data_IF_359345803384
#
_entry.id   IF_359345803384
#
_cell.length_a   1.000
_cell.length_b   1.000
_cell.length_c   1.000
_cell.angle_alpha   90.00
_cell.angle_beta   90.00
_cell.angle_gamma   90.00
#
_symmetry.space_group_name_H-M   'P 1'
#
loop_
_entity.id
_entity.type
_entity.pdbx_description
1 polymer ?
#
# COMPACT_ATOMS: atom_id res chain seq x y z
N UNK A 1 -13.86 -7.88 -9.74
CA UNK A 1 -13.29 -7.74 -11.45
C UNK A 1 -11.85 -6.81 -10.63
N UNK A 2 -10.47 -7.15 -11.68
CA UNK A 2 -9.42 -6.19 -11.60
C UNK A 2 -9.35 -5.11 -12.43
N UNK A 3 -8.93 -3.87 -11.74
CA UNK A 3 -8.99 -2.74 -11.93
C UNK A 3 -7.75 -2.24 -12.32
N UNK A 4 -7.00 -2.44 -11.38
CA UNK A 4 -5.41 -2.28 -11.21
C UNK A 4 -4.16 -2.98 -11.57
N UNK A 5 -3.55 -2.74 -11.98
CA UNK A 5 -1.94 -3.30 -12.43
C UNK A 5 -1.01 -2.48 -11.35
N UNK A 6 -0.46 -3.11 -10.50
CA UNK A 6 0.46 -2.24 -9.50
C UNK A 6 1.82 -3.02 -10.02
N UNK A 7 2.97 -1.82 -11.06
CA UNK A 7 4.39 -2.28 -10.80
C UNK A 7 5.06 -1.70 -10.26
N UNK A 8 5.87 -2.74 -9.20
CA UNK A 8 7.18 -2.81 -9.01
C UNK A 8 8.27 -2.69 -10.02
N UNK A 9 8.45 -1.36 -10.11
CA UNK A 9 9.88 -0.78 -10.65
C UNK A 9 11.04 -1.42 -10.68
N UNK A 10 11.38 -1.85 -9.29
CA UNK A 10 12.39 -1.81 -8.64
C UNK A 10 12.71 -3.29 -7.34
N UNK A 11 13.36 -3.92 -7.25
CA UNK A 11 13.41 -4.86 -6.20
C UNK A 11 13.42 -4.04 -5.03
N UNK A 12 14.01 -3.21 -4.98
CA UNK A 12 13.75 -1.95 -3.48
C UNK A 12 13.01 -1.26 -3.33
N UNK A 13 11.75 -1.01 -4.36
CA UNK A 13 10.81 -0.42 -4.46
C UNK A 13 9.58 -0.85 -3.04
N UNK A 14 9.65 0.10 -2.02
CA UNK A 14 9.02 0.56 -1.18
C UNK A 14 7.23 -0.02 -1.12
N UNK A 15 7.12 -1.01 -0.67
CA UNK A 15 5.37 -1.41 -1.08
C UNK A 15 4.68 -0.12 0.00
N UNK A 16 3.24 -0.19 -0.37
CA UNK A 16 2.31 0.60 0.87
C UNK A 16 1.46 -0.11 1.50
N UNK A 17 1.61 -1.31 1.18
CA UNK A 17 1.58 -2.33 1.94
C UNK A 17 1.54 -2.81 3.40
N UNK A 18 1.24 -3.21 4.14
CA UNK A 18 1.54 -3.46 5.21
C UNK A 18 3.04 -4.41 5.96
N UNK A 19 3.34 -5.60 4.78
CA UNK A 19 4.70 -6.21 4.47
C UNK A 19 5.71 -5.34 3.74
N UNK A 20 6.79 -4.85 4.43
CA UNK A 20 7.87 -4.75 3.34
C UNK A 20 8.19 -5.36 2.10
N UNK A 21 9.06 -5.05 1.41
CA UNK A 21 9.82 -5.87 0.65
C UNK A 21 11.83 -5.89 0.96
N UNK A 22 11.67 -7.05 1.28
CA UNK A 22 13.03 -7.58 1.95
C UNK A 22 13.98 -7.49 1.24
N UNK A 23 13.90 -7.48 -0.43
CA UNK A 23 15.49 -7.49 -1.24
C UNK A 23 16.29 -6.32 -1.41
N UNK A 24 17.76 -5.90 -0.89
CA UNK A 24 18.46 -5.01 -0.56
C UNK A 24 19.33 -4.71 -2.28
N UNK A 25 19.24 -5.93 -2.89
CA UNK A 25 19.76 -5.66 -4.56
C UNK A 25 18.82 -5.40 -5.57
N UNK A 26 19.28 -3.90 -5.59
CA UNK A 26 18.65 -2.82 -6.80
C UNK A 26 18.41 -3.75 -8.28
N UNK A 27 17.30 -4.18 -8.73
CA UNK A 27 17.43 -4.64 -9.89
C UNK A 27 16.07 -4.18 -10.69
N UNK A 28 16.24 -3.07 -11.25
CA UNK A 28 15.43 -2.69 -12.10
C UNK A 28 14.19 -4.15 -12.78
N UNK A 29 13.14 -3.25 -13.14
CA UNK A 29 12.18 -4.33 -14.36
C UNK A 29 13.29 -4.01 -15.69
N UNK A 30 12.87 -5.44 -16.46
CA UNK A 30 13.66 -5.20 -18.04
C UNK A 30 12.71 -4.00 -18.87
N UNK A 31 13.44 -3.06 -19.45
CA UNK A 31 11.57 -2.32 -20.34
C UNK A 31 11.66 -3.08 -21.06
N UNK A 32 12.14 -4.14 -22.01
CA UNK A 32 10.60 -4.85 -22.58
C UNK A 32 9.85 -5.75 -21.58
N UNK A 33 9.79 -6.11 -20.35
CA UNK A 33 8.86 -5.95 -19.12
C UNK A 33 8.12 -4.72 -18.80
N UNK A 34 8.41 -4.45 -18.84
CA UNK A 34 7.89 -2.53 -18.61
C UNK A 34 6.46 -2.29 -19.65
N UNK A 35 7.31 -2.21 -21.07
CA UNK A 35 6.42 -2.42 -22.30
C UNK A 35 5.36 -3.31 -21.96
N UNK A 36 5.65 -4.64 -21.97
CA UNK A 36 4.59 -5.47 -22.03
C UNK A 36 3.81 -5.41 -20.84
N UNK A 37 3.86 -4.75 -19.88
CA UNK A 37 3.43 -4.57 -18.52
C UNK A 37 2.01 -3.51 -19.14
N UNK A 38 2.46 -2.30 -19.76
CA UNK A 38 1.95 -1.28 -19.95
C UNK A 38 0.46 -1.61 -21.34
N UNK A 39 1.38 -2.71 -22.41
CA UNK A 39 0.18 -3.39 -23.52
C UNK A 39 -0.80 -4.24 -22.32
N UNK A 40 -0.54 -4.92 -21.56
CA UNK A 40 -1.21 -5.83 -21.05
C UNK A 40 -2.03 -4.96 -20.34
N UNK A 41 -1.98 -3.66 -19.44
CA UNK A 41 -2.80 -2.95 -19.07
C UNK A 41 -3.77 -2.25 -19.97
N UNK A 42 -3.33 -1.85 -20.67
CA UNK A 42 -3.94 -1.54 -21.61
C UNK A 42 -5.07 -1.71 -22.46
N UNK A 43 -4.90 -3.44 -22.62
CA UNK A 43 -5.64 -4.39 -23.34
C UNK A 43 -6.73 -4.87 -21.99
N UNK A 44 -6.51 -4.55 -21.22
CA UNK A 44 -7.47 -5.45 -20.27
C UNK A 44 -8.28 -3.99 -19.24
N UNK A 45 -8.03 -2.68 -19.79
CA UNK A 45 -8.64 -1.41 -19.23
C UNK A 45 -8.10 -1.24 -17.46
N UNK A 46 -6.80 -1.83 -17.23
CA UNK A 46 -6.56 -1.71 -15.95
C UNK A 46 -6.14 -0.41 -15.87
N UNK A 47 -6.26 0.29 -14.70
CA UNK A 47 -5.45 1.72 -13.94
C UNK A 47 -3.83 0.90 -13.75
N UNK A 48 -2.71 1.73 -14.67
CA UNK A 48 -1.53 1.55 -14.04
C UNK A 48 -1.18 2.73 -12.36
N UNK A 49 -0.21 1.85 -11.76
CA UNK A 49 0.22 2.16 -10.76
C UNK A 49 1.39 1.81 -10.50
N UNK A 50 2.67 2.94 -10.72
CA UNK A 50 3.74 2.47 -10.32
C UNK A 50 4.71 3.18 -8.86
N UNK A 51 5.21 1.83 -8.65
CA UNK A 51 6.04 1.78 -7.68
C UNK A 51 7.42 2.17 -7.74
N UNK A 52 8.24 3.46 -7.41
CA UNK A 52 9.24 4.44 -7.89
C UNK A 52 9.92 3.21 -6.62
N UNK A 53 11.44 3.44 -7.27
CA UNK A 53 12.64 3.37 -6.34
C UNK A 53 12.56 4.22 -5.42
N UNK A 54 13.78 4.15 -4.02
CA UNK A 54 14.28 5.55 -3.51
C UNK A 54 15.64 6.33 -4.42
N UNK A 55 15.67 5.67 -5.84
CA UNK A 55 16.54 6.71 -6.34
C UNK A 55 15.84 6.97 -7.89
N UNK A 56 16.41 7.98 -8.70
CA UNK A 56 15.99 8.74 -9.77
C UNK A 56 16.58 7.18 -11.13
N UNK A 57 15.06 7.06 -11.55
CA UNK A 57 14.99 5.98 -13.13
C UNK A 57 16.10 6.80 -14.19
N UNK A 58 16.50 5.55 -14.90
CA UNK A 58 16.63 6.34 -16.10
C UNK A 58 15.75 6.63 -16.92
N UNK A 59 16.08 7.49 -17.90
CA UNK A 59 15.35 9.03 -18.56
C UNK A 59 14.63 7.96 -19.59
N UNK A 60 15.08 6.63 -19.97
CA UNK A 60 14.43 5.71 -21.04
C UNK A 60 13.46 5.05 -20.03
N UNK A 61 13.02 4.70 -18.55
CA UNK A 61 12.15 4.25 -18.17
C UNK A 61 11.06 5.54 -18.28
N UNK A 62 11.54 6.30 -17.48
CA UNK A 62 10.85 7.85 -17.46
C UNK A 62 10.10 8.24 -18.60
N UNK A 63 10.24 8.07 -19.86
CA UNK A 63 10.21 8.17 -21.19
C UNK A 63 8.96 7.35 -21.36
N UNK A 64 9.00 6.26 -21.32
CA UNK A 64 8.14 5.09 -21.35
C UNK A 64 6.68 5.11 -20.42
N UNK A 65 7.35 5.32 -19.12
CA UNK A 65 5.94 5.49 -18.28
C UNK A 65 4.93 6.73 -18.46
N UNK A 66 5.57 7.72 -19.06
CA UNK A 66 4.81 9.10 -19.38
C UNK A 66 4.20 9.07 -20.59
N UNK A 67 4.15 7.98 -21.05
CA UNK A 67 3.23 7.68 -22.44
C UNK A 67 1.85 7.29 -22.37
N UNK A 68 1.40 7.07 -20.93
CA UNK A 68 0.45 6.47 -20.07
C UNK A 68 0.04 6.92 -19.28
N UNK A 69 -1.69 7.15 -19.13
CA UNK A 69 -1.91 7.56 -17.65
C UNK A 69 -1.65 7.07 -16.58
N UNK A 70 -0.99 7.13 -16.08
CA UNK A 70 -0.81 6.07 -14.33
C UNK A 70 -1.12 7.01 -13.06
N UNK A 71 -0.96 6.17 -12.02
CA UNK A 71 -0.40 6.63 -10.81
C UNK A 71 1.26 6.24 -10.22
N UNK A 72 1.68 7.64 -9.72
CA UNK A 72 3.16 7.51 -9.42
C UNK A 72 2.65 7.05 -7.98
N UNK A 73 3.37 6.37 -7.03
CA UNK A 73 3.70 5.95 -5.66
C UNK A 73 5.53 5.74 -5.50
N UNK A 74 5.59 6.65 -4.36
CA UNK A 74 7.33 6.69 -3.91
C UNK A 74 7.49 7.40 -2.58
N UNK A 75 8.41 7.08 -2.31
CA UNK A 75 9.01 7.29 -0.72
C UNK A 75 8.50 8.49 -0.25
N UNK A 76 8.93 8.78 0.80
CA UNK A 76 8.91 10.92 1.22
C UNK A 76 10.35 10.71 0.94
N UNK A 77 11.14 10.58 0.90
CA UNK A 77 12.72 10.37 0.55
C UNK A 77 13.46 10.61 -0.84
N UNK A 78 12.64 10.28 -1.91
CA UNK A 78 12.69 9.88 -2.98
C UNK A 78 12.63 11.36 -3.38
N UNK A 79 13.93 11.67 -4.32
CA UNK A 79 14.23 13.12 -5.34
C UNK A 79 13.41 13.90 -5.66
N UNK A 80 12.13 12.93 -6.42
CA UNK A 80 11.01 13.58 -7.43
C UNK A 80 9.50 13.78 -6.58
N UNK A 81 9.58 14.20 -5.21
CA UNK A 81 8.06 14.24 -4.42
C UNK A 81 7.02 15.06 -5.63
N UNK A 82 7.51 16.15 -6.06
CA UNK A 82 6.68 16.49 -6.47
C UNK A 82 5.34 16.76 -7.50
N UNK A 83 5.56 15.35 -7.81
CA UNK A 83 4.09 14.90 -9.08
C UNK A 83 4.14 13.66 -8.52
N UNK A 84 3.44 13.08 -7.69
CA UNK A 84 3.42 11.68 -7.06
C UNK A 84 2.02 11.99 -6.30
N UNK A 85 1.27 10.79 -6.66
CA UNK A 85 -0.04 10.73 -6.12
C UNK A 85 -0.34 10.19 -5.08
N UNK A 86 0.73 9.04 -4.35
CA UNK A 86 0.31 8.69 -3.45
C UNK A 86 2.33 8.89 -2.65
N UNK A 87 2.70 9.23 -1.57
CA UNK A 87 3.28 9.21 -0.67
C UNK A 87 3.52 8.56 0.44
N UNK A 88 4.85 7.13 0.72
CA UNK A 88 5.03 6.55 1.48
C UNK A 88 5.85 7.02 2.41
N UNK A 89 5.22 7.41 3.38
CA UNK A 89 6.71 7.67 4.78
C UNK A 89 6.67 6.70 6.05
N UNK A 90 7.80 6.16 6.06
CA UNK A 90 8.39 5.16 6.60
C UNK A 90 8.93 5.58 7.51
N UNK A 91 9.74 6.83 7.99
CA UNK A 91 10.29 7.38 9.55
C UNK A 91 9.19 8.83 10.23
N UNK A 92 8.87 8.52 11.31
CA UNK A 92 8.11 9.66 11.68
C UNK A 92 8.76 11.06 11.62
N UNK A 93 10.45 10.46 11.69
CA UNK A 93 11.56 11.95 11.60
C UNK A 93 11.68 12.53 9.99
N UNK A 94 10.81 11.91 9.13
CA UNK A 94 10.51 12.46 7.61
C UNK A 94 8.94 13.76 7.70
N UNK A 95 8.15 13.55 8.59
CA UNK A 95 6.85 13.92 8.71
C UNK A 95 7.26 15.47 8.83
N UNK A 96 8.22 15.68 9.79
CA UNK A 96 8.59 17.20 10.50
C UNK A 96 9.52 18.03 9.48
N UNK A 97 10.03 17.57 8.02
CA UNK A 97 10.32 18.13 6.82
C UNK A 97 9.84 17.73 5.65
N UNK A 98 8.62 17.01 5.89
CA UNK A 98 7.70 16.89 4.97
C UNK A 98 7.03 17.87 4.00
N UNK A 99 7.22 18.69 2.86
CA UNK A 99 6.37 19.93 2.15
C UNK A 99 4.72 18.88 1.96
N UNK A 100 3.94 18.77 2.60
CA UNK A 100 2.45 18.02 2.60
C UNK A 100 2.19 18.93 1.47
N UNK A 101 1.35 18.17 0.28
CA UNK A 101 0.22 18.71 -0.73
C UNK A 101 -0.87 18.22 -0.38
N UNK A 102 -2.08 19.35 -0.38
CA UNK A 102 -3.60 18.44 -0.92
C UNK A 102 -4.13 17.46 -1.71
N UNK A 103 -3.15 17.74 -2.41
CA UNK A 103 -3.98 16.48 -4.00
C UNK A 103 -2.74 14.98 -3.63
N UNK A 104 -2.18 14.81 -2.55
CA UNK A 104 -1.26 13.96 -2.81
C UNK A 104 -2.01 12.85 -1.46
N UNK A 105 -2.17 11.35 -1.70
CA UNK A 105 -2.61 10.68 -0.71
C UNK A 105 -1.16 10.09 0.28
N UNK A 106 -1.27 10.56 1.43
CA UNK A 106 0.13 10.02 1.96
C UNK A 106 -0.45 8.77 2.82
N UNK A 107 0.62 7.47 2.63
CA UNK A 107 0.93 6.21 3.78
C UNK A 107 1.75 6.39 4.79
N UNK A 108 1.11 6.41 5.82
CA UNK A 108 2.46 6.52 7.12
C UNK A 108 2.35 4.89 7.78
N UNK A 109 3.55 4.39 7.27
CA UNK A 109 4.05 3.21 7.69
C UNK A 109 4.87 3.35 8.87
N UNK A 110 4.25 2.84 9.81
CA UNK A 110 4.57 3.27 11.13
C UNK A 110 4.95 1.65 12.07
N UNK A 111 5.77 1.59 12.80
CA UNK A 111 5.74 0.81 14.34
C UNK A 111 4.81 0.73 15.01
N UNK A 112 4.21 0.09 15.90
CA UNK A 112 3.15 0.41 16.90
C UNK A 112 3.99 1.25 18.09
N UNK A 113 5.07 1.14 18.59
CA UNK A 113 5.38 2.38 19.53
C UNK A 113 5.82 3.24 19.03
N UNK A 114 6.42 3.59 17.89
CA UNK A 114 6.26 5.13 17.25
C UNK A 114 5.10 5.75 17.13
N UNK A 115 3.72 5.01 16.59
CA UNK A 115 2.71 5.97 16.14
C UNK A 115 2.36 5.42 17.69
N UNK A 116 2.60 5.14 18.56
CA UNK A 116 1.60 5.39 20.43
C UNK A 116 2.19 6.84 20.40
N UNK A 117 3.72 6.96 20.59
CA UNK A 117 4.47 7.94 20.53
C UNK A 117 4.05 9.18 20.05
N UNK A 118 3.94 8.99 18.83
CA UNK A 118 4.35 10.15 17.74
C UNK A 118 2.36 10.02 16.82
N UNK A 119 1.85 9.90 17.88
CA UNK A 119 -0.16 10.06 17.19
C UNK A 119 -0.51 11.71 17.20
N UNK A 120 -0.13 12.28 17.72
CA UNK A 120 -0.29 13.84 17.18
C UNK A 120 0.45 14.34 16.53
N UNK A 121 0.96 13.86 15.57
CA UNK A 121 1.69 13.64 13.75
C UNK A 121 0.48 13.66 13.27
N UNK A 122 -0.41 13.17 13.45
CA UNK A 122 -1.78 12.38 12.25
C UNK A 122 -2.37 13.50 12.28
N UNK A 123 -3.00 14.27 13.57
CA UNK A 123 -3.82 15.60 13.63
C UNK A 123 -2.97 16.44 12.75
N UNK A 124 -1.85 16.76 12.87
CA UNK A 124 -1.28 17.73 11.91
C UNK A 124 -0.65 17.61 10.68
N UNK A 125 -0.72 16.34 10.21
CA UNK A 125 -1.16 15.66 9.11
C UNK A 125 -2.10 16.45 8.46
N UNK A 126 -3.55 16.02 8.98
CA UNK A 126 -4.55 15.84 8.35
C UNK A 126 -5.37 16.86 7.81
N UNK A 127 -4.58 17.94 8.89
CA UNK A 127 -4.62 19.99 9.01
C UNK A 127 -3.98 19.97 7.58
N UNK A 128 -3.16 19.13 6.88
CA UNK A 128 -2.76 19.64 5.44
C UNK A 128 -2.68 18.75 4.07
N UNK A 129 -3.70 17.39 4.31
CA UNK A 129 -3.86 16.62 3.33
C UNK A 129 -5.47 16.02 3.36
N UNK A 130 -5.74 15.58 2.13
CA UNK A 130 -6.94 15.07 2.24
C UNK A 130 -7.11 13.92 2.50
N UNK A 131 -6.32 12.97 2.61
CA UNK A 131 -6.33 11.17 2.73
C UNK A 131 -4.88 10.83 3.64
N UNK A 132 -4.91 10.63 4.61
CA UNK A 132 -3.81 10.10 5.46
C UNK A 132 -3.96 8.45 5.45
N UNK A 133 -3.41 7.60 5.10
CA UNK A 133 -3.79 5.89 5.53
C UNK A 133 -2.50 5.59 6.74
N UNK A 134 -2.89 5.08 7.80
CA UNK A 134 -1.90 4.70 8.74
C UNK A 134 -2.17 3.15 8.53
N UNK A 135 -0.21 2.54 8.51
CA UNK A 135 -0.53 1.53 8.36
C UNK A 135 0.87 0.75 9.62
N UNK A 136 0.50 0.21 10.33
CA UNK A 136 0.84 -0.38 11.66
C UNK A 136 1.72 -1.58 11.30
N UNK A 137 3.12 -1.44 11.25
CA UNK A 137 3.86 -2.82 10.34
C UNK A 137 3.58 -3.74 11.52
N UNK A 138 3.71 -4.10 12.34
CA UNK A 138 3.84 -5.07 13.53
C UNK A 138 2.28 -5.59 14.17
N UNK A 139 1.47 -5.20 13.75
CA UNK A 139 0.06 -5.01 14.43
C UNK A 139 -0.23 -6.84 14.93
N UNK A 140 0.55 -7.83 14.02
CA UNK A 140 0.35 -9.08 14.72
C UNK A 140 1.54 -9.34 15.98
N UNK A 141 2.05 -8.65 16.26
CA UNK A 141 2.69 -8.52 17.52
C UNK A 141 2.41 -7.84 19.08
N UNK A 142 0.92 -7.41 18.52
CA UNK A 142 0.02 -6.93 19.73
C UNK A 142 -0.10 -7.63 20.75
N UNK A 143 0.12 -6.94 22.02
CA UNK A 143 -0.59 -8.25 23.32
C UNK A 143 -2.12 -7.33 23.87
N UNK A 144 -2.14 -7.79 24.97
CA UNK A 144 -3.13 -7.03 25.37
C UNK A 144 -3.24 -5.56 25.73
N UNK A 145 -1.63 -5.18 26.26
CA UNK A 145 -1.75 -3.45 26.82
C UNK A 145 -1.73 -2.65 25.40
N UNK A 146 -0.92 -3.48 24.19
CA UNK A 146 -0.93 -2.62 22.84
C UNK A 146 -2.11 -1.97 22.52
N UNK A 147 -3.33 -3.36 22.70
CA UNK A 147 -4.89 -3.10 22.26
C UNK A 147 -5.53 -1.83 23.28
N UNK A 148 -4.93 -1.83 24.10
CA UNK A 148 -5.66 -0.91 25.28
C UNK A 148 -5.17 0.45 24.84
N UNK A 149 -3.92 0.93 25.00
CA UNK A 149 -3.23 1.75 23.73
C UNK A 149 -3.33 2.38 22.62
N UNK A 150 -3.74 1.55 21.79
CA UNK A 150 -4.31 1.39 20.61
C UNK A 150 -5.48 2.22 20.92
N UNK A 151 -6.32 1.75 21.78
CA UNK A 151 -7.99 2.49 21.71
C UNK A 151 -7.99 3.50 21.95
N UNK A 152 -6.68 3.87 23.61
CA UNK A 152 -6.63 5.30 23.80
C UNK A 152 -6.07 6.19 22.85
N UNK A 153 -5.66 5.73 21.67
CA UNK A 153 -4.90 7.03 21.11
C UNK A 153 -5.92 7.09 19.76
N UNK A 154 -7.00 6.31 19.47
CA UNK A 154 -8.11 6.09 18.65
C UNK A 154 -9.09 7.16 18.83
N UNK A 155 -9.09 7.09 20.45
CA UNK A 155 -10.01 8.02 21.13
C UNK A 155 -9.88 9.45 20.85
N UNK A 156 -8.34 9.51 21.30
CA UNK A 156 -7.52 10.92 21.10
C UNK A 156 -7.35 11.38 19.66
N UNK A 157 -7.37 10.55 18.96
CA UNK A 157 -7.67 10.89 17.31
C UNK A 157 -9.13 11.71 17.09
N UNK A 158 -9.88 10.84 17.41
CA UNK A 158 -11.34 11.05 16.99
C UNK A 158 -11.92 12.36 17.34
N UNK A 159 -11.36 12.52 18.96
CA UNK A 159 -12.04 13.89 19.25
C UNK A 159 -10.69 15.18 17.90
N UNK A 160 -9.55 14.56 17.81
CA UNK A 160 -9.07 15.65 17.28
C UNK A 160 -9.37 15.66 15.40
N UNK A 161 -9.98 14.44 14.81
CA UNK A 161 -10.51 14.08 13.74
C UNK A 161 -12.18 15.21 13.79
N UNK A 162 -13.02 15.00 14.95
CA UNK A 162 -14.28 16.02 14.99
C UNK A 162 -14.01 16.87 15.37
N UNK A 163 -12.69 17.72 15.55
CA UNK A 163 -12.50 19.12 15.57
C UNK A 163 -12.41 19.87 14.45
N UNK A 164 -11.69 19.16 13.45
CA UNK A 164 -11.39 19.49 11.95
C UNK A 164 -12.28 19.52 11.43
N UNK A 165 -13.54 18.57 11.36
CA UNK A 165 -14.85 18.64 10.67
C UNK A 165 -15.50 19.81 11.41
N UNK A 166 -15.59 20.35 12.11
CA UNK A 166 -16.23 21.47 13.12
C UNK A 166 -15.14 22.99 12.65
N UNK A 167 -14.46 22.62 12.07
CA UNK A 167 -13.58 23.78 11.40
C UNK A 167 -13.50 23.61 10.05
N UNK A 168 -14.22 22.25 9.25
CA UNK A 168 -14.53 22.45 8.25
C UNK A 168 -13.76 22.08 7.00
N UNK A 169 -12.92 21.32 7.55
CA UNK A 169 -11.81 20.71 7.12
C UNK A 169 -12.42 18.70 7.07
N UNK A 170 -12.25 18.27 5.70
CA UNK A 170 -12.87 17.04 5.49
C UNK A 170 -11.26 15.72 5.26
N UNK A 171 -10.34 15.79 5.99
CA UNK A 171 -9.24 14.87 6.20
C UNK A 171 -10.00 13.48 6.34
N UNK A 172 -9.71 13.03 5.64
CA UNK A 172 -10.11 11.05 5.56
C UNK A 172 -8.84 10.51 6.43
N UNK A 173 -8.99 9.68 7.64
CA UNK A 173 -8.08 8.90 8.25
C UNK A 173 -8.78 7.48 8.33
N UNK A 174 -7.90 6.60 7.53
CA UNK A 174 -8.21 4.96 7.39
C UNK A 174 -8.69 4.47 8.30
N UNK A 175 -7.98 4.81 9.81
CA UNK A 175 -8.04 4.20 11.16
C UNK A 175 -9.93 4.41 11.51
N UNK A 176 -10.18 5.58 11.10
CA UNK A 176 -11.47 6.19 11.64
C UNK A 176 -12.16 6.40 10.34
N UNK A 177 -12.15 7.27 9.78
CA UNK A 177 -13.35 7.61 8.86
C UNK A 177 -13.70 6.96 7.84
N UNK A 178 -12.85 6.25 7.50
CA UNK A 178 -13.00 4.95 6.60
C UNK A 178 -14.41 4.14 7.35
N UNK A 179 -14.13 3.64 8.88
CA UNK A 179 -15.21 3.03 9.33
C UNK A 179 -16.31 3.57 9.48
N UNK A 180 -16.35 4.86 9.91
CA UNK A 180 -17.64 5.49 9.89
C UNK A 180 -18.76 5.63 8.13
N UNK A 181 -18.21 6.28 7.24
CA UNK A 181 -18.30 6.30 5.69
C UNK A 181 -18.75 4.87 5.01
N UNK A 182 -18.07 3.84 5.41
CA UNK A 182 -18.52 2.53 4.60
C UNK A 182 -19.18 1.90 5.30
N UNK A 183 -20.15 1.43 4.58
CA UNK A 183 -21.25 0.35 5.25
C UNK A 183 -20.60 -1.14 5.47
N UNK A 184 -19.50 -1.43 4.87
CA UNK A 184 -18.70 -2.47 5.34
C UNK A 184 -17.59 -2.19 4.78
N UNK A 185 -16.82 -2.60 5.58
CA UNK A 185 -15.19 -2.72 5.87
C UNK A 185 -14.86 -3.81 4.92
N UNK A 186 -14.09 -3.16 3.56
CA UNK A 186 -13.69 -4.26 2.76
C UNK A 186 -11.96 -4.40 2.84
N UNK A 187 -11.85 -5.43 2.39
CA UNK A 187 -10.32 -6.13 2.57
C UNK A 187 -9.42 -5.04 1.52
N UNK A 188 -8.21 -5.73 1.66
CA UNK A 188 -7.42 -4.38 0.73
C UNK A 188 -7.68 -5.09 -0.84
N UNK A 189 -8.73 -5.75 -1.17
CA UNK A 189 -8.96 -6.59 -2.29
C UNK A 189 -7.58 -7.07 -3.10
N UNK A 190 -6.39 -6.81 -2.62
CA UNK A 190 -5.26 -7.72 -3.21
C UNK A 190 -6.30 -9.07 -4.21
N UNK A 191 -5.35 -9.42 -5.46
CA UNK A 191 -5.78 -10.75 -6.03
C UNK A 191 -7.11 -10.35 -6.72
N UNK A 192 -8.00 -9.45 -6.15
CA UNK A 192 -9.68 -9.45 -6.99
C UNK A 192 -9.69 -8.13 -7.38
N UNK A 193 -9.29 -6.51 -7.14
CA UNK A 193 -9.31 -5.57 -8.03
C UNK A 193 -7.78 -5.34 -8.19
N UNK A 194 -6.77 -5.28 -7.62
CA UNK A 194 -5.34 -5.12 -8.02
C UNK A 194 -4.78 -6.44 -7.98
N UNK A 195 -3.49 -6.43 -9.08
CA UNK A 195 -2.68 -7.44 -9.15
C UNK A 195 -1.31 -6.59 -9.21
N UNK A 196 -0.08 -7.57 -9.15
CA UNK A 196 1.32 -6.62 -9.22
C UNK A 196 2.27 -7.70 -10.26
N UNK A 197 2.80 -6.83 -10.55
CA UNK A 197 4.17 -7.13 -11.86
C UNK A 197 4.99 -6.79 -10.89
N UNK A 198 6.04 -7.68 -10.47
CA UNK A 198 7.01 -7.73 -10.15
C UNK A 198 8.84 -7.46 -11.17
N UNK A 199 9.88 -6.92 -10.87
CA UNK A 199 11.11 -7.18 -11.70
C UNK A 199 11.30 -8.37 -12.01
N UNK A 200 11.08 -10.08 -11.74
CA UNK A 200 11.11 -11.10 -12.31
C UNK A 200 10.46 -11.29 -13.30
N UNK A 201 9.29 -10.46 -13.91
CA UNK A 201 7.93 -10.48 -14.71
C UNK A 201 7.07 -11.40 -14.35
N UNK A 202 6.88 -11.87 -13.16
CA UNK A 202 5.66 -12.50 -12.45
C UNK A 202 4.92 -11.78 -12.12
N UNK A 203 3.71 -11.78 -12.15
CA UNK A 203 2.35 -11.55 -11.40
C UNK A 203 2.58 -12.14 -9.94
N UNK A 204 1.97 -11.53 -8.90
CA UNK A 204 1.39 -11.63 -7.88
C UNK A 204 0.36 -11.14 -7.03
N UNK A 205 -0.44 -11.19 -6.20
CA UNK A 205 -1.54 -11.00 -5.79
C UNK A 205 -1.84 -9.81 -5.00
N UNK A 206 -0.05 -9.12 -4.67
CA UNK A 206 -0.40 -8.10 -4.34
C UNK A 206 1.60 -7.74 -3.40
N UNK A 207 1.86 -6.40 -4.00
CA UNK A 207 3.20 -6.20 -3.73
C UNK A 207 4.41 -7.16 -2.33
N UNK A 208 3.49 -7.26 -1.13
CA UNK A 208 4.35 -7.98 -0.15
C UNK A 208 4.57 -9.17 -0.25
N UNK A 209 3.96 -10.29 -1.77
CA UNK A 209 4.78 -11.49 -1.76
C UNK A 209 5.24 -11.52 -2.93
N UNK A 210 6.00 -10.42 -3.36
CA UNK A 210 6.92 -10.45 -4.45
C UNK A 210 8.27 -11.39 -4.27
N UNK A 211 8.55 -11.72 -2.79
CA UNK A 211 9.93 -12.40 -2.90
C UNK A 211 9.20 -14.12 -2.50
N UNK A 212 7.65 -14.18 -2.32
CA UNK A 212 7.62 -15.65 -2.28
C UNK A 212 7.14 -16.36 -3.61
N UNK A 213 7.82 -17.23 -4.16
CA UNK A 213 7.75 -17.27 -6.03
C UNK A 213 6.57 -18.45 -5.70
N UNK A 214 6.30 -18.93 -4.55
CA UNK A 214 4.81 -19.98 -4.55
C UNK A 214 3.91 -19.35 -4.50
N UNK A 215 4.13 -17.56 -4.31
CA UNK A 215 2.42 -16.87 -4.58
C UNK A 215 2.48 -16.16 -5.78
N UNK A 216 3.27 -16.67 -6.70
CA UNK A 216 2.86 -15.66 -8.18
C UNK A 216 1.34 -16.67 -8.73
N UNK A 217 1.28 -15.64 -9.48
CA UNK A 217 -0.37 -15.89 -9.93
C UNK A 217 0.13 -16.00 -11.19
N UNK A 218 1.25 -15.80 -11.85
CA UNK A 218 1.16 -16.15 -13.24
C UNK A 218 2.23 -15.16 -14.06
N UNK A 219 2.76 -14.82 -15.23
CA UNK A 219 3.59 -13.86 -15.58
C UNK A 219 3.12 -13.32 -16.96
N UNK A 220 4.03 -12.43 -17.15
CA UNK A 220 4.20 -11.79 -18.52
C UNK A 220 3.53 -12.71 -20.35
N UNK A 221 4.19 -13.66 -20.22
CA UNK A 221 4.45 -14.50 -20.75
C UNK A 221 2.95 -15.08 -21.06
N UNK A 222 3.00 -16.22 -20.50
CA UNK A 222 1.56 -17.17 -20.09
C UNK A 222 0.55 -16.27 -19.71
N UNK A 223 0.38 -15.01 -18.85
CA UNK A 223 -0.64 -14.59 -18.30
C UNK A 223 -1.21 -15.09 -17.11
N UNK A 224 -2.03 -14.56 -16.25
CA UNK A 224 -2.68 -14.73 -15.48
C UNK A 224 -3.29 -15.80 -15.20
N UNK A 225 -2.76 -17.29 -14.15
CA UNK A 225 -3.17 -18.51 -13.74
C UNK A 225 -4.45 -17.76 -13.25
N UNK A 226 -5.91 -17.97 -13.51
CA UNK A 226 -7.25 -17.46 -12.57
C UNK A 226 -7.52 -18.75 -12.29
N UNK A 227 -7.08 -19.97 -11.88
CA UNK A 227 -7.20 -20.97 -11.03
C UNK A 227 -6.50 -20.72 -9.69
N UNK A 228 -4.98 -20.33 -9.47
CA UNK A 228 -4.38 -19.74 -8.78
C UNK A 228 -4.95 -18.61 -7.74
N UNK A 229 -5.57 -17.47 -8.81
CA UNK A 229 -5.81 -16.30 -8.00
C UNK A 229 -6.99 -16.41 -7.62
N UNK A 230 -8.01 -17.25 -8.14
CA UNK A 230 -9.20 -17.88 -7.18
C UNK A 230 -8.89 -18.26 -6.02
N UNK A 231 -7.71 -19.36 -6.14
CA UNK A 231 -7.90 -20.51 -4.78
C UNK A 231 -7.21 -19.26 -3.71
N UNK A 232 -5.92 -18.34 -3.99
CA UNK A 232 -5.36 -17.37 -3.05
C UNK A 232 -6.78 -16.47 -2.70
N UNK A 233 -7.68 -16.00 -3.31
CA UNK A 233 -8.30 -15.09 -3.18
C UNK A 233 -9.71 -16.04 -2.17
N UNK A 234 -10.07 -16.77 -2.61
CA UNK A 234 -10.96 -18.03 -1.51
C UNK A 234 -10.72 -17.89 0.06
N UNK A 235 -9.00 -18.36 0.02
CA UNK A 235 -8.53 -18.36 1.15
C UNK A 235 -8.51 -17.42 1.93
N UNK A 236 -7.74 -16.32 1.40
CA UNK A 236 -8.36 -14.74 2.41
C UNK A 236 -9.52 -14.63 2.43
N UNK A 237 -10.65 -14.69 2.04
CA UNK A 237 -12.22 -14.56 2.13
C UNK A 237 -12.90 -15.70 3.42
N UNK A 238 -12.22 -17.12 3.47
CA UNK A 238 -12.67 -18.14 4.29
C UNK A 238 -11.38 -17.93 5.38
N UNK A 239 -10.72 -17.44 5.81
CA UNK A 239 -9.71 -16.59 6.78
C UNK A 239 -10.55 -15.26 7.08
N UNK A 240 -10.68 -14.09 6.49
CA UNK A 240 -11.41 -13.36 7.24
C UNK A 240 -12.89 -13.63 7.81
N UNK A 241 -13.56 -14.73 7.40
CA UNK A 241 -14.80 -15.14 8.09
C UNK A 241 -14.11 -15.79 9.77
N UNK A 242 -13.18 -16.42 10.00
CA UNK A 242 -12.55 -17.11 11.35
C UNK A 242 -11.74 -15.91 11.82
N UNK A 243 -11.34 -14.55 11.22
CA UNK A 243 -10.85 -13.85 12.17
C UNK A 243 -11.16 -12.23 12.33
N UNK A 244 -12.75 -13.13 12.77
CA UNK A 244 -14.10 -11.22 13.03
C UNK A 244 -13.35 -10.80 13.92
N UNK A 245 -11.99 -10.77 14.69
CA UNK A 245 -11.91 -10.36 16.35
C UNK A 245 -10.60 -8.96 15.73
N UNK A 246 -9.96 -9.25 14.43
CA UNK A 246 -8.63 -7.83 14.18
C UNK A 246 -9.24 -7.77 12.73
N UNK A 247 -10.33 -6.52 13.33
CA UNK A 247 -11.00 -5.55 12.20
C UNK A 247 -10.23 -4.47 12.05
N UNK A 248 -9.11 -4.05 12.66
CA UNK A 248 -8.24 -2.87 11.86
C UNK A 248 -7.14 -3.63 11.55
N UNK A 249 -7.18 -3.18 10.25
CA UNK A 249 -5.80 -3.74 9.04
C UNK A 249 -5.43 -4.80 8.67
N UNK A 250 -6.30 -5.57 8.39
CA UNK A 250 -6.15 -7.14 8.50
C UNK A 250 -4.67 -7.38 7.65
N UNK A 251 -3.76 -8.05 8.86
CA UNK A 251 -2.58 -8.55 7.97
C UNK A 251 -2.63 -9.54 6.63
N UNK A 252 -2.08 -9.29 5.40
CA UNK A 252 -1.87 -10.09 4.30
C UNK A 252 -0.82 -11.10 5.25
N UNK A 253 -1.84 -12.39 5.58
CA UNK A 253 -0.79 -13.71 6.59
C UNK A 253 0.27 -14.23 6.00
N UNK A 254 1.14 -14.35 6.16
CA UNK A 254 2.53 -14.47 5.91
C UNK A 254 2.96 -16.22 6.50
N UNK A 255 2.37 -15.68 7.41
CA UNK A 255 2.92 -17.50 8.43
C UNK A 255 1.81 -18.56 8.09
N UNK A 256 0.26 -18.50 7.63
CA UNK A 256 -0.35 -19.60 7.16
C UNK A 256 0.33 -20.07 6.10
N UNK A 257 0.59 -19.59 5.24
CA UNK A 257 0.92 -20.35 3.73
C UNK A 257 2.10 -21.25 3.73
N UNK A 258 3.01 -21.48 4.41
CA UNK A 258 4.21 -22.36 4.58
C UNK A 258 3.71 -23.64 5.29
N UNK A 259 2.70 -23.99 5.88
CA UNK A 259 2.21 -24.78 6.83
C UNK A 259 1.08 -26.03 5.74
N UNK A 260 1.26 -25.67 4.46
CA UNK A 260 0.65 -27.21 3.88
C UNK A 260 1.03 -27.00 2.08
#
# INVERSE_FOLDING_TARGET
MLQYLIVLLDDTSTSFCHYTNKKTERKLISLSDLNEAILFSLKRNLTLQFIYPDYALPQEYINMIETVLHNKISLSTAVEIKKTDMVVISDWKDVQNLLFNEETIYIWRVPKDDFFNHSDLVIKILEKVVRLNIIITDIETFDKEDFEDYQRVLNTLSDGVEKLYAEGKEGQLNLLTDRMMLKKMNNCNAGWESITLAPDGKFYICPAFYQEGSCSVGDLKCGLDIKKLFKFYSKIILWQRYASWLRACQPCIRNQWSAS
#
